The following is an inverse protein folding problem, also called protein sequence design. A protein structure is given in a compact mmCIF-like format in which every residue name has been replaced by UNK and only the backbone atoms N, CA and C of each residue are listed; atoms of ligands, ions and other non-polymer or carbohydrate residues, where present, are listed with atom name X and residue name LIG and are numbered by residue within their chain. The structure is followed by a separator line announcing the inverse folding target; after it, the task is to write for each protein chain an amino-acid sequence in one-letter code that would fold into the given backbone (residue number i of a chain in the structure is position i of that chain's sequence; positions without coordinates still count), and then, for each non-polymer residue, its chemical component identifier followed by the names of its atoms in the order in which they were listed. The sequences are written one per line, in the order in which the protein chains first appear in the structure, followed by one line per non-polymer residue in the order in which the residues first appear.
data_IF_580765347951
#
_entry.id   IF_580765347951
#
_cell.length_a   1.000
_cell.length_b   1.000
_cell.length_c   1.000
_cell.angle_alpha   90.00
_cell.angle_beta   90.00
_cell.angle_gamma   90.00
#
_symmetry.space_group_name_H-M   'P 1'
#
loop_
_entity.id
_entity.type
_entity.pdbx_description
1 polymer ?
#
# COMPACT_ATOMS: atom_id res chain seq x y z
N UNK A 1 19.00 -8.07 31.97
CA UNK A 1 19.09 -9.15 32.48
C UNK A 1 18.13 -10.29 32.86
N UNK A 2 17.53 -10.49 31.64
CA UNK A 2 17.15 -11.95 31.06
C UNK A 2 16.74 -11.96 29.57
N UNK A 3 17.83 -12.74 29.32
CA UNK A 3 17.68 -13.11 27.97
C UNK A 3 16.59 -14.26 27.49
N UNK A 4 15.51 -14.19 26.67
CA UNK A 4 14.53 -15.80 26.56
C UNK A 4 15.12 -16.00 24.70
N UNK A 5 15.49 -16.96 24.64
CA UNK A 5 15.99 -17.46 23.83
C UNK A 5 15.06 -18.57 23.28
N UNK A 6 14.57 -18.14 22.32
CA UNK A 6 13.75 -19.29 21.96
C UNK A 6 14.07 -19.74 20.22
N UNK A 7 14.60 -21.27 20.29
CA UNK A 7 15.13 -21.58 19.55
C UNK A 7 14.45 -21.62 18.07
N UNK A 8 15.18 -21.38 16.75
CA UNK A 8 14.15 -21.66 15.81
C UNK A 8 15.05 -22.86 14.89
N UNK A 9 14.03 -24.08 14.74
CA UNK A 9 14.10 -25.24 14.38
C UNK A 9 14.52 -24.78 12.54
N UNK A 10 15.62 -24.75 12.18
CA UNK A 10 16.55 -24.61 10.41
C UNK A 10 15.80 -26.18 10.09
N UNK A 11 15.06 -26.54 9.46
CA UNK A 11 15.04 -28.00 8.16
C UNK A 11 15.63 -27.84 7.01
N UNK A 12 16.20 -28.14 6.95
CA UNK A 12 17.03 -28.14 5.50
C UNK A 12 16.64 -29.39 4.80
N UNK A 13 16.62 -29.26 3.52
CA UNK A 13 15.62 -30.00 2.78
C UNK A 13 16.59 -29.89 1.32
N UNK A 14 17.67 -31.23 1.71
CA UNK A 14 18.41 -31.90 0.55
C UNK A 14 17.68 -32.26 -1.09
N UNK A 15 17.58 -31.53 -1.50
CA UNK A 15 17.08 -32.03 -3.06
C UNK A 15 17.75 -32.47 -3.65
N UNK A 16 17.73 -33.83 -3.91
CA UNK A 16 18.60 -35.09 -4.64
C UNK A 16 18.11 -35.32 -6.48
N UNK A 17 19.31 -34.49 -7.21
CA UNK A 17 18.75 -34.63 -8.60
C UNK A 17 19.02 -35.99 -9.41
N UNK A 18 18.65 -36.82 -9.79
CA UNK A 18 18.94 -37.85 -10.21
C UNK A 18 18.30 -37.31 -11.93
N UNK A 19 19.29 -37.21 -13.11
CA UNK A 19 18.92 -37.65 -14.44
C UNK A 19 19.20 -38.86 -15.01
N UNK A 20 17.94 -39.49 -15.44
CA UNK A 20 18.06 -40.77 -16.20
C UNK A 20 18.12 -40.37 -17.90
N UNK A 21 18.81 -40.60 -18.85
CA UNK A 21 18.61 -40.17 -20.28
C UNK A 21 18.75 -41.80 -20.66
N UNK A 22 17.58 -41.82 -21.35
CA UNK A 22 17.60 -43.27 -22.54
C UNK A 22 16.97 -42.54 -23.86
N UNK A 23 18.08 -43.29 -24.81
CA UNK A 23 17.63 -42.77 -26.11
C UNK A 23 17.05 -44.13 -26.96
N UNK A 24 16.58 -44.10 -27.73
CA UNK A 24 16.37 -44.95 -29.05
C UNK A 24 14.86 -44.86 -29.50
N UNK A 25 14.45 -45.12 -31.00
CA UNK A 25 14.98 -45.04 -32.11
C UNK A 25 13.64 -45.37 -32.81
N UNK A 26 13.84 -44.74 -34.43
CA UNK A 26 13.24 -44.75 -35.24
C UNK A 26 12.39 -45.40 -35.88
N UNK A 27 11.26 -44.77 -36.68
CA UNK A 27 10.89 -45.79 -37.79
C UNK A 27 9.32 -44.69 -37.77
N UNK A 28 9.71 -44.51 -39.13
CA UNK A 28 8.78 -43.52 -40.25
C UNK A 28 7.04 -44.52 -40.26
N UNK A 29 6.24 -43.67 -40.67
CA UNK A 29 4.54 -44.20 -41.18
C UNK A 29 4.09 -43.19 -41.27
N UNK A 30 3.76 -42.75 -42.28
CA UNK A 30 3.32 -41.19 -42.73
C UNK A 30 1.57 -41.77 -42.14
N UNK A 31 0.66 -41.17 -42.05
CA UNK A 31 -1.13 -40.71 -41.72
C UNK A 31 -1.17 -39.24 -41.35
N UNK A 32 -2.46 -38.85 -42.43
CA UNK A 32 -2.61 -37.52 -42.32
C UNK A 32 -3.15 -37.19 -40.67
N UNK A 33 -2.93 -36.75 -39.66
CA UNK A 33 -3.34 -36.36 -38.62
C UNK A 33 -4.33 -34.87 -38.91
N UNK A 34 -5.60 -35.46 -38.46
CA UNK A 34 -6.93 -34.23 -38.43
C UNK A 34 -5.91 -33.62 -36.89
N UNK A 35 -6.06 -32.42 -36.79
CA UNK A 35 -5.82 -31.26 -35.72
C UNK A 35 -7.35 -31.29 -34.93
N UNK A 36 -7.15 -32.73 -34.16
CA UNK A 36 -8.17 -32.45 -32.85
C UNK A 36 -7.66 -31.34 -32.29
N UNK A 37 -8.14 -29.81 -32.40
CA UNK A 37 -8.37 -28.63 -30.45
C UNK A 37 -8.25 -29.98 -29.91
N UNK A 38 -6.92 -29.90 -28.80
CA UNK A 38 -6.91 -30.47 -27.76
C UNK A 38 -7.61 -29.32 -26.80
N UNK A 39 -8.94 -29.53 -26.55
CA UNK A 39 -9.81 -28.06 -25.26
C UNK A 39 -8.59 -28.80 -23.85
N UNK A 40 -7.35 -28.42 -23.76
CA UNK A 40 -6.94 -28.62 -22.35
C UNK A 40 -7.83 -27.77 -21.11
N UNK A 41 -8.57 -28.72 -20.53
CA UNK A 41 -8.90 -28.09 -19.73
C UNK A 41 -8.05 -28.06 -18.42
N UNK A 42 -8.01 -27.12 -18.47
CA UNK A 42 -7.08 -26.31 -17.29
C UNK A 42 -7.46 -26.98 -15.33
N UNK A 43 -6.87 -27.82 -15.21
CA UNK A 43 -7.05 -28.60 -14.00
C UNK A 43 -6.58 -27.39 -13.30
N UNK A 44 -7.66 -27.23 -12.38
CA UNK A 44 -7.97 -26.31 -11.83
C UNK A 44 -7.24 -26.87 -10.18
N UNK A 45 -6.02 -25.57 -9.78
CA UNK A 45 -5.06 -26.17 -8.65
C UNK A 45 -6.00 -25.80 -7.52
N UNK A 46 -5.40 -26.84 -6.20
CA UNK A 46 -5.94 -26.92 -4.76
C UNK A 46 -5.48 -25.52 -3.88
N UNK A 47 -4.33 -25.31 -4.63
CA UNK A 47 -4.28 -24.25 -3.08
C UNK A 47 -4.26 -22.73 -3.70
N UNK A 48 -4.49 -21.26 -3.41
CA UNK A 48 -4.86 -20.11 -3.37
C UNK A 48 -3.19 -19.95 -3.14
N UNK A 49 -2.17 -19.37 -3.28
CA UNK A 49 -0.90 -18.58 -2.78
C UNK A 49 -1.34 -16.98 -3.05
N UNK A 50 -1.61 -16.36 -1.83
CA UNK A 50 -1.67 -15.04 -1.67
C UNK A 50 -0.31 -14.43 -1.21
N UNK A 51 0.50 -13.40 -2.10
CA UNK A 51 1.55 -13.04 -1.36
C UNK A 51 1.13 -11.74 -1.10
N UNK A 52 1.51 -11.26 0.35
CA UNK A 52 1.51 -10.21 1.49
C UNK A 52 2.50 -9.83 2.61
N UNK A 53 2.70 -8.41 2.71
CA UNK A 53 3.22 -7.89 3.46
C UNK A 53 3.01 -7.94 4.79
N UNK A 54 1.98 -8.32 5.52
CA UNK A 54 1.54 -8.55 6.57
C UNK A 54 0.34 -9.27 6.88
N UNK A 55 -0.31 -9.59 7.97
CA UNK A 55 -1.42 -9.85 7.84
C UNK A 55 -2.95 -9.26 7.98
N UNK A 56 -2.72 -7.80 7.38
CA UNK A 56 -3.75 -7.09 7.11
C UNK A 56 -5.02 -7.54 6.59
N UNK A 57 -4.50 -8.02 5.20
CA UNK A 57 -5.45 -8.39 4.24
C UNK A 57 -5.98 -9.87 4.87
N UNK A 58 -5.32 -10.78 5.09
CA UNK A 58 -5.21 -12.17 5.86
C UNK A 58 -6.76 -11.89 6.66
N UNK A 59 -6.89 -10.68 7.72
CA UNK A 59 -7.89 -10.89 8.59
C UNK A 59 -9.02 -10.24 8.03
N UNK A 60 -9.07 -9.31 6.91
CA UNK A 60 -10.30 -8.55 6.01
C UNK A 60 -10.65 -10.26 5.60
N UNK A 61 -9.65 -10.93 4.85
CA UNK A 61 -10.15 -12.34 3.96
C UNK A 61 -10.67 -13.43 4.94
N UNK A 62 -10.38 -13.61 6.21
CA UNK A 62 -10.86 -14.45 6.91
C UNK A 62 -12.44 -13.77 7.62
N UNK A 63 -12.83 -12.74 7.42
CA UNK A 63 -13.83 -12.28 8.44
C UNK A 63 -14.79 -11.92 7.23
N UNK A 64 -14.79 -11.99 6.10
CA UNK A 64 -15.41 -11.59 4.62
C UNK A 64 -15.36 -12.64 3.25
N UNK A 65 -14.63 -13.34 3.24
CA UNK A 65 -14.69 -14.09 2.26
C UNK A 65 -14.14 -15.70 2.33
N UNK A 66 -13.32 -16.33 3.85
CA UNK A 66 -13.32 -17.53 3.87
C UNK A 66 -13.94 -18.79 3.56
N UNK A 67 -15.37 -18.46 3.31
CA UNK A 67 -16.53 -19.22 2.83
C UNK A 67 -16.48 -19.48 1.40
N UNK A 68 -15.47 -18.60 0.57
CA UNK A 68 -14.91 -19.43 -0.98
C UNK A 68 -13.98 -20.34 -0.55
N UNK A 69 -13.24 -20.66 0.01
CA UNK A 69 -12.30 -22.01 -0.08
C UNK A 69 -13.42 -23.39 -0.33
N UNK A 70 -14.34 -23.20 0.52
CA UNK A 70 -15.34 -24.58 0.25
C UNK A 70 -16.13 -24.21 -0.86
N UNK A 71 -16.58 -22.94 -0.95
CA UNK A 71 -17.27 -22.96 -2.23
C UNK A 71 -16.93 -23.27 -3.55
N UNK A 72 -15.37 -23.39 -4.09
CA UNK A 72 -14.11 -23.32 -4.79
C UNK A 72 -13.72 -24.75 -5.39
N UNK A 73 -13.65 -25.56 -3.48
CA UNK A 73 -12.80 -26.88 -3.25
C UNK A 73 -11.18 -26.25 -3.22
N UNK A 74 -10.88 -25.63 -2.94
CA UNK A 74 -9.57 -25.11 -2.63
C UNK A 74 -8.96 -24.32 -1.43
N UNK A 75 -7.89 -24.46 -0.67
CA UNK A 75 -7.41 -23.99 0.09
C UNK A 75 -6.56 -22.83 0.05
N UNK A 76 -6.87 -21.86 1.05
CA UNK A 76 -5.74 -20.64 0.85
C UNK A 76 -4.52 -19.89 1.63
N UNK A 77 -3.62 -20.12 0.82
CA UNK A 77 -2.60 -19.96 1.53
C UNK A 77 -1.69 -18.96 1.56
N UNK A 78 -1.63 -17.42 2.83
CA UNK A 78 -1.04 -16.70 2.56
C UNK A 78 0.50 -16.93 2.88
N UNK A 79 1.67 -16.14 1.84
CA UNK A 79 2.80 -15.55 2.19
C UNK A 79 3.25 -14.46 2.64
N UNK A 80 3.05 -14.25 3.88
CA UNK A 80 3.71 -13.19 4.38
C UNK A 80 5.16 -13.07 4.07
N UNK A 81 5.60 -11.84 3.65
CA UNK A 81 6.91 -11.91 3.56
C UNK A 81 7.19 -9.98 4.14
N UNK A 82 7.74 -9.47 5.58
CA UNK A 82 8.26 -8.25 5.73
C UNK A 82 8.42 -7.89 4.54
N UNK A 83 8.12 -6.20 4.47
CA UNK A 83 8.38 -5.19 3.41
C UNK A 83 10.14 -4.64 3.35
N UNK A 84 10.33 -4.95 5.20
CA UNK A 84 11.61 -4.65 5.39
C UNK A 84 12.81 -4.89 4.42
N UNK A 85 13.71 -3.93 4.13
CA UNK A 85 14.69 -3.72 2.71
C UNK A 85 13.81 -4.32 2.03
N UNK A 86 13.03 -3.87 1.31
CA UNK A 86 12.49 -4.47 -0.07
C UNK A 86 12.27 -6.21 0.28
N UNK A 87 12.36 -6.67 1.10
CA UNK A 87 12.34 -8.30 1.15
C UNK A 87 11.35 -8.68 0.07
N UNK A 88 9.82 -8.61 0.56
CA UNK A 88 8.58 -8.61 0.25
C UNK A 88 8.50 -8.62 -1.70
N UNK A 89 9.22 -7.78 -2.07
CA UNK A 89 9.57 -7.35 -3.42
C UNK A 89 10.27 -8.07 -4.03
N UNK A 90 11.37 -8.25 -3.24
CA UNK A 90 12.74 -9.11 -3.94
C UNK A 90 12.00 -10.61 -4.65
N UNK A 91 11.53 -11.13 -2.86
CA UNK A 91 10.52 -12.51 -2.92
C UNK A 91 9.51 -12.93 -4.09
N UNK A 92 8.66 -11.78 -4.08
CA UNK A 92 7.85 -11.54 -5.17
C UNK A 92 8.06 -11.71 -6.43
N UNK A 93 9.39 -10.90 -6.83
CA UNK A 93 9.91 -10.31 -8.40
C UNK A 93 10.35 -12.02 -8.65
N UNK A 94 11.09 -13.03 -7.67
CA UNK A 94 11.59 -14.67 -7.84
C UNK A 94 10.44 -15.40 -8.31
N UNK A 95 9.35 -15.27 -7.18
CA UNK A 95 8.51 -16.37 -7.48
C UNK A 95 8.03 -15.87 -8.75
N UNK A 96 7.46 -14.52 -9.29
CA UNK A 96 6.69 -14.15 -10.43
C UNK A 96 7.31 -15.02 -11.56
N UNK A 97 8.78 -14.85 -11.75
CA UNK A 97 9.96 -15.15 -12.76
C UNK A 97 9.79 -16.45 -12.81
N UNK A 98 9.51 -17.64 -11.77
CA UNK A 98 9.72 -18.93 -11.77
C UNK A 98 8.58 -19.35 -11.52
N UNK A 99 7.13 -18.67 -12.09
CA UNK A 99 5.92 -18.93 -12.09
C UNK A 99 5.37 -20.19 -13.40
N UNK A 100 6.10 -20.25 -14.49
CA UNK A 100 5.75 -20.94 -15.77
C UNK A 100 6.39 -22.49 -15.23
N UNK A 101 7.41 -22.91 -14.29
CA UNK A 101 8.62 -23.85 -13.90
C UNK A 101 7.72 -24.26 -12.62
N UNK A 102 7.26 -23.76 -11.89
CA UNK A 102 6.34 -24.14 -10.74
C UNK A 102 5.03 -25.58 -11.16
N UNK A 103 4.99 -26.17 -10.22
CA UNK A 103 4.05 -27.12 -10.53
C UNK A 103 2.75 -26.02 -9.64
N UNK A 104 1.27 -26.58 -10.31
CA UNK A 104 0.20 -25.72 -9.72
C UNK A 104 -0.19 -25.29 -8.98
N UNK A 105 -0.30 -26.24 -7.74
CA UNK A 105 -0.28 -25.59 -6.16
C UNK A 105 0.85 -24.95 -5.41
N UNK A 106 1.76 -24.15 -5.77
CA UNK A 106 3.06 -23.37 -5.60
C UNK A 106 3.07 -22.32 -7.13
N UNK A 107 2.11 -21.98 -7.35
CA UNK A 107 2.62 -20.76 -8.26
C UNK A 107 1.47 -19.85 -7.67
N UNK A 108 2.19 -18.40 -7.95
CA UNK A 108 1.16 -17.35 -7.12
C UNK A 108 -0.19 -16.81 -8.31
N UNK A 109 -1.02 -17.33 -7.06
CA UNK A 109 -2.12 -16.78 -8.18
C UNK A 109 -2.72 -15.08 -7.89
N UNK A 110 -2.55 -14.53 -6.30
CA UNK A 110 -2.81 -13.50 -6.27
C UNK A 110 -1.75 -12.67 -5.17
N UNK A 111 -1.28 -11.52 -5.60
CA UNK A 111 -0.18 -10.90 -5.11
C UNK A 111 -0.83 -9.48 -4.94
N UNK A 112 -0.44 -8.89 -3.64
CA UNK A 112 -0.62 -7.74 -2.95
C UNK A 112 0.16 -6.08 -3.31
N UNK A 113 -0.09 -5.04 -4.06
CA UNK A 113 1.11 -4.31 -4.05
C UNK A 113 0.30 -2.93 -3.77
N UNK A 114 1.60 -2.01 -3.32
CA UNK A 114 1.63 -0.69 -2.30
C UNK A 114 1.31 0.32 -3.36
N UNK A 115 0.81 1.65 -3.14
CA UNK A 115 0.98 2.73 -4.05
C UNK A 115 2.68 2.70 -4.70
N UNK A 116 3.29 2.75 -3.70
CA UNK A 116 4.67 3.71 -4.20
C UNK A 116 5.10 2.89 -4.66
N UNK A 117 5.12 1.61 -5.14
CA UNK A 117 6.16 0.32 -6.40
C UNK A 117 5.02 -0.09 -7.06
N UNK A 118 3.78 0.09 -7.17
CA UNK A 118 2.23 0.15 -7.95
C UNK A 118 2.98 -0.64 -9.54
N UNK A 119 3.53 0.78 -10.05
CA UNK A 119 3.98 0.96 -11.39
C UNK A 119 4.81 -0.05 -11.74
N UNK A 120 5.68 -0.74 -11.42
CA UNK A 120 6.53 -1.85 -11.45
C UNK A 120 5.60 -3.47 -11.69
N UNK A 121 4.77 -3.61 -11.28
CA UNK A 121 3.64 -4.79 -11.21
C UNK A 121 3.19 -4.75 -12.28
N UNK A 122 2.35 -3.01 -12.26
CA UNK A 122 1.05 -2.47 -12.91
C UNK A 122 1.66 -2.75 -14.50
N UNK A 123 2.95 -2.11 -15.10
CA UNK A 123 3.20 -2.00 -16.29
C UNK A 123 3.98 -3.37 -16.34
N UNK A 124 4.01 -4.34 -15.88
CA UNK A 124 4.61 -5.96 -15.92
C UNK A 124 3.42 -6.69 -16.65
N UNK A 125 4.45 -7.98 -17.40
CA UNK A 125 3.39 -8.93 -17.80
C UNK A 125 2.76 -10.03 -17.07
N UNK A 126 3.34 -10.29 -15.87
CA UNK A 126 3.23 -10.75 -14.68
C UNK A 126 1.85 -10.44 -13.94
N UNK A 127 1.43 -9.20 -14.16
CA UNK A 127 0.03 -8.88 -13.69
C UNK A 127 -1.37 -9.18 -15.14
N UNK A 128 -2.33 -9.94 -14.53
CA UNK A 128 -3.55 -10.07 -15.39
C UNK A 128 -4.37 -9.03 -15.60
N UNK A 129 -5.05 -8.29 -16.77
CA UNK A 129 -5.86 -8.03 -17.25
C UNK A 129 -7.43 -8.14 -16.17
N UNK A 130 -7.77 -6.91 -15.21
CA UNK A 130 -8.84 -7.84 -14.34
C UNK A 130 -10.44 -8.04 -14.93
N UNK A 131 -10.23 -6.85 -16.01
CA UNK A 131 -11.67 -7.42 -17.06
C UNK A 131 -11.40 -8.47 -18.30
N UNK A 132 -10.62 -8.63 -18.67
CA UNK A 132 -10.30 -9.37 -19.73
C UNK A 132 -10.01 -11.11 -19.05
N UNK A 133 -9.11 -11.11 -18.13
CA UNK A 133 -8.29 -12.35 -17.74
C UNK A 133 -9.04 -12.57 -16.50
N UNK A 134 -9.47 -11.81 -15.74
CA UNK A 134 -10.27 -12.14 -14.76
C UNK A 134 -11.64 -12.24 -14.52
N UNK A 135 -12.22 -11.27 -15.20
CA UNK A 135 -13.78 -11.17 -15.68
C UNK A 135 -14.31 -9.87 -15.02
N UNK A 136 -13.71 -9.36 -14.09
CA UNK A 136 -14.68 -8.22 -13.40
C UNK A 136 -15.05 -7.21 -14.47
N UNK A 137 -16.24 -6.69 -14.86
CA UNK A 137 -16.48 -5.77 -15.49
C UNK A 137 -16.78 -4.31 -15.30
N UNK A 138 -16.78 -3.02 -15.87
CA UNK A 138 -16.35 -2.11 -15.73
C UNK A 138 -18.08 -1.16 -14.92
N UNK A 139 -18.87 -2.07 -14.87
CA UNK A 139 -19.79 -1.71 -14.28
C UNK A 139 -19.98 -2.19 -12.98
N UNK A 140 -19.03 -3.50 -12.44
CA UNK A 140 -18.94 -4.29 -11.09
C UNK A 140 -18.20 -3.14 -10.37
N UNK A 141 -17.18 -2.48 -11.06
CA UNK A 141 -16.49 -1.63 -10.39
C UNK A 141 -16.75 -0.01 -10.82
N UNK A 142 -18.08 0.23 -11.15
CA UNK A 142 -18.60 1.55 -11.29
C UNK A 142 -18.14 2.68 -10.18
N UNK A 143 -18.35 2.20 -9.12
CA UNK A 143 -18.50 2.58 -7.80
C UNK A 143 -17.57 3.07 -6.87
N UNK A 144 -16.24 2.68 -7.89
CA UNK A 144 -14.45 2.32 -7.10
C UNK A 144 -14.71 3.79 -7.51
N UNK A 145 -13.44 4.28 -6.59
CA UNK A 145 -12.71 5.97 -6.72
C UNK A 145 -11.78 5.66 -8.20
N UNK A 146 -12.21 6.85 -8.65
CA UNK A 146 -11.38 7.40 -9.87
C UNK A 146 -9.69 7.00 -9.69
N UNK A 147 -9.43 7.71 -9.25
CA UNK A 147 -7.85 7.87 -8.68
C UNK A 147 -7.59 6.28 -8.16
N UNK A 148 -8.31 5.41 -7.37
CA UNK A 148 -7.65 3.72 -7.63
C UNK A 148 -7.59 3.05 -8.72
N UNK A 149 -8.30 3.32 -9.35
CA UNK A 149 -8.48 2.45 -10.72
C UNK A 149 -6.83 3.48 -11.64
N UNK A 150 -6.94 4.66 -11.28
CA UNK A 150 -5.64 5.49 -11.95
C UNK A 150 -4.43 4.80 -11.65
N UNK A 151 -4.46 4.55 -10.38
CA UNK A 151 -2.69 3.50 -10.18
C UNK A 151 -2.66 2.60 -10.28
N UNK A 152 -3.36 1.74 -10.54
CA UNK A 152 -3.55 0.32 -11.24
C UNK A 152 -3.25 0.02 -13.02
N UNK A 153 -3.83 1.45 -13.70
CA UNK A 153 -4.23 1.33 -14.78
C UNK A 153 -2.94 1.66 -15.89
N UNK A 154 -2.36 0.69 -16.89
CA UNK A 154 -1.68 0.55 -17.81
C UNK A 154 -2.90 0.81 -19.28
N UNK A 155 -2.19 2.16 -19.81
CA UNK A 155 -2.48 2.08 -21.20
C UNK A 155 -4.25 2.16 -21.74
N UNK A 156 -5.09 2.20 -20.47
CA UNK A 156 -5.98 1.66 -20.64
C UNK A 156 -6.25 0.13 -20.05
N UNK A 157 -6.00 -0.40 -19.43
CA UNK A 157 -6.32 -1.72 -19.34
C UNK A 157 -5.90 -1.98 -17.58
N UNK A 158 -7.21 -2.16 -17.05
CA UNK A 158 -7.04 -2.26 -15.27
C UNK A 158 -5.77 -3.85 -14.66
N UNK A 159 -5.27 -3.26 -13.67
CA UNK A 159 -4.46 -4.60 -13.60
C UNK A 159 -4.21 -4.68 -11.83
N UNK A 160 -5.02 -4.37 -11.00
CA UNK A 160 -5.61 -4.59 -10.26
C UNK A 160 -7.03 -3.36 -9.66
N UNK A 161 -7.01 -4.27 -8.21
CA UNK A 161 -8.18 -3.82 -7.41
C UNK A 161 -8.11 -3.43 -6.22
N UNK A 162 -9.13 -2.59 -5.52
CA UNK A 162 -8.44 -2.54 -3.87
C UNK A 162 -9.72 -1.91 -3.32
N UNK A 163 -9.66 -2.55 -1.92
CA UNK A 163 -10.28 -2.51 -0.88
C UNK A 163 -10.61 -1.72 0.14
N UNK A 164 -9.21 -0.52 -0.01
CA UNK A 164 -8.65 0.56 0.50
C UNK A 164 -9.06 2.27 -0.28
N UNK A 165 -10.00 2.82 0.86
CA UNK A 165 -9.16 3.97 0.11
C UNK A 165 -8.70 5.01 1.54
N UNK A 166 -7.73 5.67 0.49
CA UNK A 166 -7.01 5.97 1.14
C UNK A 166 -6.45 8.02 1.47
N UNK A 167 -7.47 8.49 0.93
CA UNK A 167 -7.86 10.14 1.35
C UNK A 167 -6.48 10.31 2.59
N UNK A 168 -6.12 11.60 1.80
CA UNK A 168 -4.98 12.11 3.07
C UNK A 168 -5.85 13.34 3.92
N UNK A 169 -4.97 13.78 4.55
CA UNK A 169 -6.08 15.16 5.63
C UNK A 169 -4.72 15.37 6.31
N UNK A 170 -4.79 16.65 6.75
CA UNK A 170 -3.70 16.99 8.13
C UNK A 170 -4.68 16.84 9.75
N UNK A 171 -3.53 16.39 10.48
CA UNK A 171 -4.72 15.94 11.44
C UNK A 171 -3.66 17.31 12.24
N UNK A 172 -4.29 17.93 13.38
CA UNK A 172 -3.36 18.73 13.83
C UNK A 172 -3.99 18.88 15.53
N UNK A 173 -2.80 19.19 16.55
CA UNK A 173 -3.17 19.63 18.02
C UNK A 173 -4.33 20.67 18.10
N UNK A 174 -5.11 20.40 18.83
CA UNK A 174 -6.19 21.17 19.31
C UNK A 174 -5.48 21.99 20.16
N UNK A 175 -5.16 21.69 21.04
CA UNK A 175 -4.69 22.55 22.41
C UNK A 175 -3.64 23.70 21.76
N UNK A 176 -2.57 23.46 20.81
CA UNK A 176 -1.82 24.32 20.01
C UNK A 176 -2.30 25.72 18.71
N UNK A 177 -3.50 24.68 18.11
CA UNK A 177 -4.47 25.30 17.03
C UNK A 177 -5.41 26.86 18.54
N UNK A 178 -5.73 26.32 19.30
CA UNK A 178 -6.72 27.44 20.03
C UNK A 178 -5.45 27.97 20.41
N UNK A 179 -4.33 27.90 21.06
CA UNK A 179 -3.69 28.74 21.60
C UNK A 179 -3.00 29.68 20.53
N UNK A 180 -2.72 29.44 19.22
CA UNK A 180 -1.99 30.23 18.05
C UNK A 180 -3.44 30.86 17.07
N UNK A 181 -3.82 29.61 17.43
CA UNK A 181 -5.23 30.59 16.12
C UNK A 181 -6.46 30.73 16.64
N UNK A 182 -6.88 30.69 18.08
CA UNK A 182 -7.60 31.14 18.73
C UNK A 182 -8.79 30.38 18.57
N UNK A 183 -8.42 28.91 18.26
CA UNK A 183 -9.34 28.21 17.24
C UNK A 183 -9.04 26.59 17.68
N UNK A 184 -9.77 25.75 17.79
CA UNK A 184 -9.95 24.43 17.58
C UNK A 184 -10.75 23.54 16.94
N UNK A 185 -11.74 24.22 16.57
CA UNK A 185 -12.85 24.13 15.39
C UNK A 185 -12.15 23.66 14.09
N UNK A 186 -12.56 22.66 13.30
CA UNK A 186 -11.81 22.03 12.44
C UNK A 186 -12.31 22.81 11.04
N UNK A 187 -13.29 23.33 10.91
CA UNK A 187 -14.19 24.39 9.57
C UNK A 187 -13.33 25.44 9.93
N UNK A 188 -13.22 26.31 11.13
CA UNK A 188 -12.20 27.44 11.14
C UNK A 188 -10.88 26.83 10.71
N UNK A 189 -10.69 26.24 11.45
CA UNK A 189 -8.47 25.82 11.37
C UNK A 189 -8.54 25.50 9.67
N UNK A 190 -9.26 24.64 8.94
CA UNK A 190 -9.43 24.70 7.68
C UNK A 190 -9.14 25.95 7.03
N UNK A 191 -10.44 26.60 7.04
CA UNK A 191 -9.96 28.30 6.09
C UNK A 191 -8.38 28.62 6.61
N UNK A 192 -7.99 28.64 7.32
CA UNK A 192 -6.94 28.74 7.82
C UNK A 192 -5.24 28.50 7.10
N UNK A 193 -6.01 26.91 7.09
CA UNK A 193 -5.39 26.12 5.93
C UNK A 193 -5.43 25.89 4.73
N UNK A 194 -6.59 26.67 4.16
CA UNK A 194 -6.84 26.12 2.97
C UNK A 194 -6.58 26.23 1.70
N UNK A 195 -4.84 26.73 1.55
CA UNK A 195 -3.72 26.97 0.87
C UNK A 195 -2.63 26.74 1.34
N UNK A 196 -1.79 27.00 0.26
CA UNK A 196 -0.55 26.70 0.66
C UNK A 196 0.22 27.89 0.97
N UNK A 197 -0.42 29.49 0.58
CA UNK A 197 0.08 30.49 1.32
C UNK A 197 -0.21 30.95 2.72
N UNK A 198 -1.21 30.64 3.14
CA UNK A 198 -2.08 30.36 4.25
C UNK A 198 -1.30 29.67 5.45
N UNK A 199 -1.44 28.02 4.55
CA UNK A 199 -0.24 26.87 5.54
C UNK A 199 1.14 27.64 6.11
N UNK A 200 1.48 28.19 4.87
CA UNK A 200 3.12 28.96 5.40
C UNK A 200 2.95 30.50 6.16
N UNK A 201 1.92 30.65 6.37
CA UNK A 201 1.56 31.81 7.29
C UNK A 201 1.06 31.46 8.48
N UNK A 202 0.90 30.56 8.58
CA UNK A 202 0.42 29.44 10.04
C UNK A 202 1.51 29.43 10.17
N UNK A 203 2.80 28.74 9.55
CA UNK A 203 4.28 28.14 9.85
C UNK A 203 4.59 29.18 10.81
N UNK A 204 4.48 30.59 10.28
CA UNK A 204 5.47 31.36 10.84
C UNK A 204 4.66 31.76 12.04
N UNK A 205 3.47 32.03 12.33
CA UNK A 205 2.47 32.32 13.56
C UNK A 205 2.94 30.96 14.84
N UNK A 206 3.20 29.72 14.34
CA UNK A 206 3.73 28.27 15.04
C UNK A 206 4.89 29.11 15.45
N UNK A 207 5.41 29.36 14.70
CA UNK A 207 7.18 29.58 15.02
C UNK A 207 7.22 30.69 16.14
N UNK A 208 6.41 31.50 15.60
CA UNK A 208 6.48 32.75 16.37
C UNK A 208 5.93 32.97 18.19
N UNK A 209 5.38 31.62 17.99
CA UNK A 209 4.49 31.18 19.84
C UNK A 209 5.59 29.70 19.93
N UNK A 210 6.43 29.11 19.25
CA UNK A 210 7.14 28.73 19.74
C UNK A 210 7.09 27.16 19.89
N UNK A 211 6.40 26.99 18.31
CA UNK A 211 5.92 25.40 18.28
C UNK A 211 6.57 25.45 16.34
N UNK A 212 7.01 23.82 16.18
CA UNK A 212 6.96 23.89 15.01
C UNK A 212 5.60 23.46 13.92
N UNK A 213 6.02 23.78 12.52
CA UNK A 213 4.27 23.72 11.86
C UNK A 213 4.53 22.24 11.57
N UNK A 214 5.66 21.33 10.97
CA UNK A 214 5.55 20.56 10.53
C UNK A 214 6.69 19.41 11.30
N UNK A 215 6.54 18.33 11.43
CA UNK A 215 7.49 17.39 12.21
C UNK A 215 8.85 17.45 11.17
N UNK A 216 8.91 17.01 10.44
CA UNK A 216 10.01 16.42 9.29
C UNK A 216 9.73 16.79 7.95
N UNK A 217 11.35 16.78 7.07
CA UNK A 217 11.45 17.27 5.75
C UNK A 217 10.41 16.66 5.09
N UNK A 218 10.06 15.45 5.33
CA UNK A 218 9.17 14.89 3.88
C UNK A 218 7.58 14.46 4.37
N UNK A 219 7.38 15.06 5.28
CA UNK A 219 5.92 15.19 5.58
C UNK A 219 4.88 15.95 4.98
N UNK A 220 5.08 16.65 3.99
CA UNK A 220 4.35 17.25 3.05
C UNK A 220 4.36 16.67 1.67
N UNK A 221 5.41 15.75 1.77
CA UNK A 221 5.55 15.30 0.19
C UNK A 221 4.74 14.57 -0.41
N UNK A 222 3.44 13.92 0.44
CA UNK A 222 2.68 13.22 -0.61
C UNK A 222 1.94 14.16 -1.09
N UNK A 223 1.21 15.52 -0.70
CA UNK A 223 0.65 16.35 -1.34
C UNK A 223 1.09 17.00 -2.64
N UNK A 224 2.12 16.99 -2.41
CA UNK A 224 2.76 17.66 -4.03
C UNK A 224 2.98 16.63 -4.56
N UNK A 225 3.71 15.28 -4.29
CA UNK A 225 3.75 14.22 -5.35
C UNK A 225 2.45 13.50 -6.08
N UNK A 226 1.63 13.65 -5.61
CA UNK A 226 0.02 13.13 -6.03
C UNK A 226 -0.44 14.03 -6.81
N UNK A 227 0.02 15.06 -7.65
CA UNK A 227 -0.13 16.32 -7.87
C UNK A 227 0.80 16.86 -9.23
N UNK A 228 1.55 15.65 -9.68
CA UNK A 228 2.74 15.96 -10.64
C UNK A 228 1.69 15.74 -11.89
N UNK A 229 2.81 16.50 -12.79
CA UNK A 229 1.92 16.83 -14.40
C UNK A 229 2.50 15.53 -15.10
N UNK A 230 4.27 15.24 -14.84
CA UNK A 230 4.86 15.08 -15.59
C UNK A 230 5.63 13.55 -14.59
N UNK A 231 6.40 12.56 -15.79
CA UNK A 231 7.32 11.49 -14.44
C UNK A 231 8.53 11.65 -14.32
N UNK A 232 9.26 11.28 -13.57
CA UNK A 232 10.83 12.10 -12.95
C UNK A 232 11.51 11.40 -14.55
N UNK A 233 11.18 10.35 -15.02
CA UNK A 233 12.28 10.46 -16.48
C UNK A 233 11.14 10.15 -17.68
N UNK A 234 11.34 11.51 -18.28
CA UNK A 234 11.07 11.47 -19.62
C UNK A 234 11.90 12.05 -20.90
N UNK A 235 12.04 10.84 -22.07
CA UNK A 235 12.41 10.92 -23.04
C UNK A 235 14.45 10.64 -22.54
N UNK A 236 14.90 9.77 -21.68
CA UNK A 236 16.12 9.62 -21.06
C UNK A 236 16.65 10.24 -19.83
N UNK A 237 15.60 11.49 -19.47
CA UNK A 237 16.52 12.57 -18.89
C UNK A 237 15.37 12.80 -17.34
N UNK A 238 15.82 13.36 -16.56
CA UNK A 238 15.50 13.32 -15.38
C UNK A 238 14.29 14.82 -15.74
N UNK A 239 13.37 15.34 -15.03
CA UNK A 239 12.45 16.08 -14.62
C UNK A 239 11.81 16.36 -13.56
N UNK A 240 11.86 17.69 -13.40
CA UNK A 240 11.57 17.81 -12.14
C UNK A 240 10.06 18.79 -12.34
N UNK A 241 9.06 17.76 -11.85
CA UNK A 241 7.83 18.59 -12.16
C UNK A 241 7.55 19.65 -11.22
N UNK A 242 6.96 20.90 -11.39
CA UNK A 242 7.05 22.20 -10.53
C UNK A 242 6.35 21.40 -9.32
N UNK A 243 5.07 20.72 -8.92
CA UNK A 243 4.75 20.61 -7.56
C UNK A 243 5.94 20.21 -6.74
N UNK A 244 6.70 19.04 -7.54
CA UNK A 244 8.11 18.80 -6.57
C UNK A 244 9.02 19.91 -6.64
N UNK A 245 9.36 20.75 -7.58
CA UNK A 245 10.38 21.99 -7.05
C UNK A 245 9.52 23.14 -6.12
N UNK A 246 8.22 22.95 -6.29
CA UNK A 246 7.46 23.69 -4.76
C UNK A 246 7.69 23.36 -3.68
N UNK A 247 7.67 21.89 -3.28
CA UNK A 247 8.14 20.97 -2.13
C UNK A 247 9.00 21.50 -2.03
N UNK A 248 10.37 21.26 -3.04
CA UNK A 248 12.11 21.54 -2.47
C UNK A 248 11.85 22.70 -1.71
N UNK A 249 11.46 23.67 -2.45
CA UNK A 249 11.06 25.31 -2.07
C UNK A 249 10.63 25.50 -0.43
N UNK A 250 9.27 25.13 -0.58
CA UNK A 250 8.71 25.04 0.83
C UNK A 250 9.64 24.48 1.56
N UNK A 251 10.28 22.96 1.69
CA UNK A 251 11.14 22.25 2.26
C UNK A 251 11.99 22.98 3.46
N UNK A 252 13.15 23.35 2.13
CA UNK A 252 14.26 24.41 2.40
C UNK A 252 13.59 25.64 2.94
N UNK A 253 13.21 26.47 2.85
CA UNK A 253 12.18 27.79 3.55
C UNK A 253 12.04 27.05 5.10
N UNK A 254 11.33 26.04 5.38
CA UNK A 254 10.76 25.57 6.45
C UNK A 254 12.57 24.95 7.37
N UNK A 255 13.27 24.32 6.96
CA UNK A 255 14.09 23.92 7.44
C UNK A 255 14.99 25.23 7.62
N UNK A 256 15.20 26.17 7.23
CA UNK A 256 16.09 27.41 7.10
C UNK A 256 15.46 28.36 8.27
N UNK A 257 14.12 28.29 8.84
CA UNK A 257 13.05 28.73 9.47
C UNK A 257 13.08 28.42 10.68
N UNK A 258 13.34 27.14 11.14
CA UNK A 258 12.91 26.26 11.81
C UNK A 258 11.35 26.20 11.94
N UNK A 259 10.81 25.80 10.82
CA UNK A 259 9.05 25.67 10.77
C UNK A 259 9.08 24.40 11.35
N UNK A 260 10.20 23.18 10.79
CA UNK A 260 10.02 22.24 11.22
C UNK A 260 10.88 21.58 12.12
N UNK A 261 10.99 20.56 12.75
CA UNK A 261 11.56 19.91 13.77
C UNK A 261 12.94 19.08 13.35
N UNK A 262 12.94 18.64 11.89
CA UNK A 262 14.21 18.47 11.00
C UNK A 262 13.99 16.80 11.19
N UNK A 263 13.07 16.34 11.33
CA UNK A 263 13.25 14.93 11.52
C UNK A 263 12.60 14.30 10.02
N UNK A 264 12.63 12.86 9.36
CA UNK A 264 12.08 12.10 8.86
C UNK A 264 11.13 11.42 8.75
N UNK A 265 9.97 11.35 8.19
CA UNK A 265 9.01 10.10 8.21
C UNK A 265 9.18 8.70 9.31
N UNK A 266 8.67 7.83 9.91
CA UNK A 266 9.22 7.09 10.53
C UNK A 266 10.38 6.99 11.78
N UNK A 267 10.90 8.20 11.84
CA UNK A 267 12.28 7.79 12.70
C UNK A 267 11.40 7.75 13.86
N UNK A 268 11.98 7.88 15.47
CA UNK A 268 11.56 7.86 16.52
C UNK A 268 11.71 8.78 17.48
N UNK A 269 11.78 10.26 16.55
CA UNK A 269 11.90 11.35 16.80
C UNK A 269 10.20 11.79 16.12
N UNK A 270 9.86 11.74 14.67
CA UNK A 270 9.11 11.79 14.30
C UNK A 270 7.36 11.50 15.28
N UNK A 271 7.81 9.97 15.56
CA UNK A 271 6.41 9.15 16.58
C UNK A 271 6.50 10.09 17.84
N UNK A 272 8.05 10.85 18.90
CA UNK A 272 7.85 11.22 20.06
C UNK A 272 7.27 12.97 19.56
N UNK A 273 7.66 13.28 18.26
CA UNK A 273 6.70 14.69 17.95
C UNK A 273 5.27 14.70 18.12
N UNK A 274 4.39 13.07 18.21
CA UNK A 274 2.91 13.42 17.80
C UNK A 274 2.81 12.89 19.46
N UNK A 275 3.50 13.10 20.70
CA UNK A 275 3.31 12.64 21.73
C UNK A 275 2.75 13.53 22.69
N UNK A 276 2.86 13.53 24.15
CA UNK A 276 2.93 14.62 25.00
C UNK A 276 3.91 15.68 25.17
N UNK A 277 4.95 15.30 24.37
CA UNK A 277 6.09 15.92 25.34
C UNK A 277 6.30 16.89 24.01
N UNK A 278 5.40 16.64 22.07
CA UNK A 278 5.66 17.20 21.24
C UNK A 278 5.58 18.58 21.30
N UNK A 279 5.92 19.41 20.10
CA UNK A 279 5.79 20.61 20.00
C UNK A 279 5.38 21.01 18.69
N UNK A 280 5.27 19.97 17.22
CA UNK A 280 4.54 20.28 16.48
C UNK A 280 3.52 20.22 16.09
N UNK A 281 3.23 20.99 15.52
CA UNK A 281 1.30 21.83 15.49
C UNK A 281 0.34 20.72 14.67
N UNK A 282 1.44 20.27 13.73
CA UNK A 282 -0.12 18.97 12.81
C UNK A 282 1.53 18.26 11.66
N UNK A 283 0.37 16.99 11.31
CA UNK A 283 1.30 16.44 10.25
C UNK A 283 0.23 15.55 9.52
N UNK A 284 0.54 15.58 8.17
CA UNK A 284 0.31 14.99 6.91
C UNK A 284 -0.05 13.62 7.42
N UNK A 285 -1.44 13.44 7.23
CA UNK A 285 -1.70 11.60 6.82
C UNK A 285 -2.49 11.34 6.27
N UNK A 286 -3.21 9.85 6.63
CA UNK A 286 -4.46 9.42 5.63
C UNK A 286 -4.78 8.77 7.22
N UNK A 287 -6.56 8.23 6.02
CA UNK A 287 -7.08 7.34 7.46
C UNK A 287 -6.59 6.52 8.05
N UNK A 288 -5.63 5.55 7.71
CA UNK A 288 -5.63 4.58 7.77
C UNK A 288 -4.01 4.88 8.89
N UNK A 289 -3.73 6.22 9.11
CA UNK A 289 -2.57 6.18 9.72
C UNK A 289 -3.23 6.91 11.08
N UNK A 290 -4.13 7.45 11.65
CA UNK A 290 -4.98 7.70 12.60
C UNK A 290 -4.84 6.84 13.52
N UNK A 291 -5.36 5.58 13.01
CA UNK A 291 -5.04 4.26 14.02
C UNK A 291 -4.00 3.61 14.09
N UNK A 292 -3.26 3.58 13.18
CA UNK A 292 -2.08 2.73 13.39
C UNK A 292 -1.00 3.04 14.07
N UNK A 293 -0.62 4.84 14.13
CA UNK A 293 0.47 5.50 14.67
C UNK A 293 0.12 6.05 15.25
N UNK A 294 -0.96 7.57 14.89
CA UNK A 294 -1.31 9.08 15.07
C UNK A 294 -1.74 8.15 17.10
N UNK A 295 -2.73 7.98 17.31
CA UNK A 295 -3.36 7.31 18.63
C UNK A 295 -2.19 6.89 19.68
N UNK A 296 -1.50 5.84 19.17
CA UNK A 296 -0.46 5.06 19.49
C UNK A 296 0.22 5.98 20.38
N UNK A 297 0.58 7.15 19.65
CA UNK A 297 2.12 7.62 19.79
C UNK A 297 1.57 9.37 20.59
N UNK A 298 0.22 9.13 20.71
CA UNK A 298 -0.28 10.64 21.10
C UNK A 298 -0.27 9.53 22.76
N UNK A 299 -0.01 8.50 23.56
CA UNK A 299 -0.52 8.26 24.64
C UNK A 299 1.11 8.05 25.46
N UNK A 300 0.68 8.53 26.78
CA UNK A 300 2.08 8.56 27.89
C UNK A 300 2.34 7.47 27.97
N UNK A 301 1.16 6.35 28.55
CA UNK A 301 1.45 5.35 28.48
C UNK A 301 0.54 4.04 27.85
N UNK A 302 1.32 3.72 26.66
CA UNK A 302 0.74 2.30 25.76
C UNK A 302 0.57 1.31 26.33
N UNK A 303 0.14 0.96 27.63
CA UNK A 303 -0.12 -0.26 28.18
C UNK A 303 -1.62 0.52 28.57
N UNK A 304 -1.92 1.33 29.38
CA UNK A 304 -2.95 1.84 29.49
C UNK A 304 -4.24 2.21 28.57
N UNK A 305 -5.62 2.21 29.01
CA UNK A 305 -6.74 2.34 27.76
C UNK A 305 -6.27 3.74 27.36
N UNK A 306 -6.82 3.49 25.88
CA UNK A 306 -7.04 5.32 25.07
C UNK A 306 -8.27 5.78 25.31
N UNK A 307 -7.52 6.56 26.39
CA UNK A 307 -8.97 7.61 26.59
C UNK A 307 -8.47 8.82 27.21
N UNK A 308 -9.04 9.46 27.19
CA UNK A 308 -9.01 11.24 27.79
C UNK A 308 -7.99 10.98 29.22
N UNK A 309 -7.21 11.79 29.41
CA UNK A 309 -6.05 11.96 30.50
C UNK A 309 -5.29 10.66 30.82
N UNK A 310 -4.75 10.03 29.14
CA UNK A 310 -3.39 9.15 29.20
C UNK A 310 -2.49 10.10 27.96
N UNK A 311 -1.46 10.85 28.34
CA UNK A 311 -0.93 11.86 27.98
C UNK A 311 -1.92 12.60 26.86
N UNK A 312 -2.14 13.18 25.38
CA UNK A 312 -2.82 13.78 25.04
C UNK A 312 -3.56 13.19 24.06
N UNK A 313 -4.06 12.32 24.04
CA UNK A 313 -5.34 11.38 23.49
C UNK A 313 -6.67 12.52 23.62
N UNK A 314 -7.17 12.42 22.62
CA UNK A 314 -8.41 13.30 22.45
C UNK A 314 -8.21 14.64 22.08
N UNK A 315 -6.63 14.96 21.50
CA UNK A 315 -5.96 16.76 21.66
C UNK A 315 -5.44 16.59 20.16
N UNK A 316 -5.97 15.56 19.31
CA UNK A 316 -5.82 15.78 17.66
C UNK A 316 -7.09 15.79 16.90
N UNK A 317 -7.37 16.72 16.08
CA UNK A 317 -8.09 16.73 15.20
C UNK A 317 -7.96 16.87 13.89
N UNK A 318 -8.71 16.33 12.65
CA UNK A 318 -8.26 16.44 10.93
C UNK A 318 -8.98 17.67 10.48
N UNK A 319 -8.61 18.06 9.38
CA UNK A 319 -8.95 18.94 8.53
C UNK A 319 -8.40 18.38 7.17
N UNK A 320 -8.84 18.77 5.96
CA UNK A 320 -8.43 18.77 4.48
C UNK A 320 -7.20 19.08 4.36
N UNK A 321 -6.23 20.38 4.84
CA UNK A 321 -5.12 20.94 5.02
C UNK A 321 -5.51 21.73 3.43
N UNK A 322 -3.87 22.26 3.03
CA UNK A 322 -3.97 23.13 1.96
C UNK A 322 -4.21 22.68 0.60
N UNK A 323 -4.39 21.35 0.46
CA UNK A 323 -4.02 20.31 -0.84
C UNK A 323 -5.02 19.28 -1.07
N UNK A 324 -5.91 19.04 -1.61
CA UNK A 324 -6.26 17.21 -1.81
C UNK A 324 -4.74 15.94 -2.38
N UNK A 325 -4.53 14.96 -1.54
CA UNK A 325 -3.43 13.80 -2.09
C UNK A 325 -4.14 12.42 -1.33
N UNK A 326 -3.57 11.70 -1.67
CA UNK A 326 -3.72 10.27 -0.90
C UNK A 326 -2.40 9.53 -0.70
N UNK A 327 -2.48 8.59 0.19
CA UNK A 327 -1.18 8.08 1.04
C UNK A 327 -1.58 6.57 1.44
N UNK A 328 -0.75 5.93 0.78
CA UNK A 328 -0.74 4.43 0.30
C UNK A 328 -1.96 3.96 -0.15
N UNK A 329 -2.35 2.69 0.27
CA UNK A 329 -3.54 1.76 -0.32
C UNK A 329 -2.66 0.42 -0.80
N UNK A 330 -3.45 -0.60 -1.02
CA UNK A 330 -2.97 -2.00 -1.54
C UNK A 330 -4.08 -2.46 -2.84
N UNK A 331 -3.83 -2.81 -3.29
CA UNK A 331 -4.58 -3.35 -4.58
C UNK A 331 -4.22 -4.92 -4.52
N UNK A 332 -5.24 -5.73 -4.81
CA UNK A 332 -5.09 -7.29 -5.28
C UNK A 332 -4.83 -7.29 -6.58
N UNK A 333 -3.83 -7.97 -7.07
CA UNK A 333 -3.08 -7.91 -8.41
C UNK A 333 -3.57 -9.46 -8.67
N UNK A 334 -4.29 -10.20 -9.55
CA UNK A 334 -4.03 -11.64 -10.42
C UNK A 334 -2.63 -11.83 -10.66
N UNK A 335 -1.99 -12.87 -10.71
CA UNK A 335 -0.57 -13.47 -11.19
C UNK A 335 -0.96 -14.18 -12.53
N UNK A 336 -0.17 -13.78 -13.81
CA UNK A 336 -0.19 -14.30 -14.89
C UNK A 336 0.62 -15.70 -14.50
N UNK A 337 -0.66 -16.57 -15.24
CA UNK A 337 -0.50 -18.31 -14.72
C UNK A 337 -0.83 -18.70 -13.82
N UNK A 338 -1.73 -18.18 -13.02
CA UNK A 338 -2.69 -18.52 -12.16
C UNK A 338 -3.72 -19.41 -12.34
N UNK A 339 -3.61 -20.71 -11.93
CA UNK A 339 -4.69 -21.31 -12.40
C UNK A 339 -5.96 -21.72 -11.47
N UNK A 340 -6.38 -20.34 -10.69
CA UNK A 340 -7.28 -20.10 -9.58
C UNK A 340 -7.94 -18.89 -9.92
N UNK A 341 -8.30 -18.32 -11.37
CA UNK A 341 -8.84 -17.20 -12.26
C UNK A 341 -10.40 -17.42 -11.80
N UNK A 342 -11.24 -18.35 -11.20
CA UNK A 342 -12.92 -18.62 -10.96
C UNK A 342 -12.60 -17.86 -9.69
N UNK A 343 -11.71 -18.17 -8.37
CA UNK A 343 -11.62 -18.08 -7.26
C UNK A 343 -11.07 -16.48 -7.00
N UNK A 344 -10.12 -16.13 -7.39
CA UNK A 344 -9.90 -14.72 -7.45
C UNK A 344 -10.92 -13.83 -8.25
N UNK A 345 -11.57 -14.10 -8.53
CA UNK A 345 -13.05 -13.15 -9.40
C UNK A 345 -13.97 -13.17 -8.05
N UNK A 346 -14.25 -13.95 -7.44
CA UNK A 346 -14.91 -13.94 -6.49
C UNK A 346 -14.58 -13.00 -5.77
N UNK A 347 -12.96 -13.16 -5.23
CA UNK A 347 -12.49 -12.88 -3.97
C UNK A 347 -12.60 -11.01 -4.33
N UNK A 348 -12.13 -10.90 -5.57
CA UNK A 348 -12.06 -9.77 -5.49
C UNK A 348 -13.24 -8.87 -6.00
N UNK A 349 -14.11 -9.29 -6.24
CA UNK A 349 -15.83 -9.33 -6.72
C UNK A 349 -16.00 -8.72 -5.25
N UNK A 350 -16.31 -9.52 -4.36
CA UNK A 350 -16.73 -9.59 -3.23
C UNK A 350 -16.07 -8.73 -2.37
N UNK A 351 -15.00 -8.29 -2.37
CA UNK A 351 -14.09 -7.59 -1.40
C UNK A 351 -13.89 -6.14 -2.05
N UNK A 352 -14.45 -5.96 -3.33
CA UNK A 352 -14.04 -4.12 -3.80
C UNK A 352 -15.51 -4.00 -4.61
N UNK A 353 -16.49 -4.69 -4.79
CA UNK A 353 -17.60 -4.50 -5.82
C UNK A 353 -19.05 -4.91 -5.19
N UNK A 354 -19.04 -6.19 -4.44
CA UNK A 354 -20.08 -6.29 -3.47
C UNK A 354 -20.51 -5.37 -2.19
N UNK A 355 -21.65 -4.89 -2.74
CA UNK A 355 -22.00 -3.42 -1.73
C UNK A 355 -22.70 -3.88 -0.55
N UNK A 356 -22.71 -5.14 -0.09
CA UNK A 356 -23.24 -5.93 0.48
C UNK A 356 -22.64 -5.93 2.10
#
# INVERSE_FOLDING_TARGET
EIMCMQKKKWIQIAGIVMCAALVTGCASNGQKEQKTEKQVTQKEGKVVNIYCWNDEFKGIYDKYASDLEKEHGVEVNFVVISSDNNAYQINLDEALKNQESCIDDDRVDMFLIEADYAGKYVKSDYTLDVQKDVGLTESDMQDQYSYTKEIVNNDGIQKGVTWQATPGLFAYRRSIAKQVLGTDDPDEVQKQLSDWNKFDAVAKKMHDAGYYMLSGYDDAYRAFSNNVSSPWVKDNKIVIDPSIQQWITQTKEYAQNNYCNHTTLWSPQWSQDQGPEGKVFGFFYSTWGINFTLMGNALEDANAPAEKGNGIYGDYAVCEGPQAYYWGGTWMCAAAGSDNIPFIHDLMYRLTCDQK
#
